data_IF_031557635736
#
_entry.id   IF_031557635736
#
_cell.length_a   1.000
_cell.length_b   1.000
_cell.length_c   1.000
_cell.angle_alpha   90.00
_cell.angle_beta   90.00
_cell.angle_gamma   90.00
#
_symmetry.space_group_name_H-M   'P 1'
#
loop_
_entity.id
_entity.type
_entity.pdbx_description
1 polymer ?
#
# COMPACT_ATOMS: atom_id res chain seq x y z
N UNK A 1 -9.50 -17.00 23.29
CA UNK A 1 -9.58 -16.47 21.91
C UNK A 1 -8.34 -15.94 21.77
N UNK A 2 -7.98 -15.82 20.46
CA UNK A 2 -7.09 -15.66 19.68
C UNK A 2 -6.71 -14.32 19.35
N UNK A 3 -5.72 -13.50 19.98
CA UNK A 3 -5.88 -12.06 19.45
C UNK A 3 -5.61 -12.04 18.08
N UNK A 4 -6.02 -10.95 17.62
CA UNK A 4 -6.08 -10.33 15.95
C UNK A 4 -4.56 -11.07 15.60
N UNK A 5 -4.01 -11.23 14.45
CA UNK A 5 -2.60 -11.42 14.36
C UNK A 5 -2.22 -10.11 13.48
N UNK A 6 -1.30 -9.38 14.32
CA UNK A 6 -0.40 -8.38 13.83
C UNK A 6 -0.08 -8.41 12.36
N UNK A 7 -0.57 -7.43 11.82
CA UNK A 7 -0.02 -7.72 10.31
C UNK A 7 0.98 -6.17 9.69
N UNK A 8 1.50 -6.30 8.84
CA UNK A 8 2.16 -5.20 8.10
C UNK A 8 1.79 -4.90 6.51
N UNK A 9 2.33 -4.23 5.91
CA UNK A 9 2.07 -4.24 4.43
C UNK A 9 2.96 -5.00 4.12
N UNK A 10 1.85 -5.78 2.87
CA UNK A 10 3.10 -6.87 2.41
C UNK A 10 3.23 -5.89 0.40
N UNK A 11 4.31 -6.16 0.01
CA UNK A 11 4.65 -5.38 -1.27
C UNK A 11 4.55 -6.91 -2.62
N UNK A 12 3.74 -7.00 -3.26
CA UNK A 12 3.69 -7.57 -4.07
C UNK A 12 3.13 -7.67 -5.61
N UNK A 13 4.01 -8.32 -6.22
CA UNK A 13 3.86 -7.94 -7.84
C UNK A 13 2.75 -8.62 -8.20
N UNK A 14 1.70 -8.03 -8.96
CA UNK A 14 0.63 -8.50 -9.48
C UNK A 14 0.71 -8.34 -10.93
N UNK A 15 -0.09 -9.05 -12.16
CA UNK A 15 -0.34 -9.34 -12.78
C UNK A 15 -1.43 -8.35 -13.48
N UNK A 16 -1.49 -7.62 -14.26
CA UNK A 16 -1.68 -6.77 -15.06
C UNK A 16 -2.90 -7.21 -15.99
N UNK A 17 -4.36 -7.26 -15.68
CA UNK A 17 -5.26 -7.13 -17.03
C UNK A 17 -5.14 -6.53 -18.22
N UNK A 18 -5.30 -7.37 -19.51
CA UNK A 18 -5.12 -6.87 -20.49
C UNK A 18 -5.86 -5.85 -20.94
N UNK A 19 -6.14 -4.50 -21.82
CA UNK A 19 -7.30 -4.26 -22.04
C UNK A 19 -6.75 -2.79 -23.13
N UNK A 20 -7.47 -1.97 -23.58
CA UNK A 20 -7.34 -1.00 -24.62
C UNK A 20 -6.76 0.12 -23.78
N UNK A 21 -6.65 0.41 -22.64
CA UNK A 21 -6.14 1.86 -21.67
C UNK A 21 -4.84 0.69 -21.51
N UNK A 22 -4.20 -0.32 -21.20
CA UNK A 22 -3.09 -0.86 -21.14
C UNK A 22 -2.25 -0.86 -22.65
N UNK A 23 -2.81 -1.08 -23.20
CA UNK A 23 -2.31 -1.20 -24.56
C UNK A 23 -1.54 0.43 -25.38
N UNK A 24 -2.33 1.20 -24.72
CA UNK A 24 -2.37 2.43 -24.96
C UNK A 24 -0.75 3.18 -24.61
N UNK A 25 -1.20 2.60 -23.06
CA UNK A 25 0.45 3.45 -22.16
C UNK A 25 1.67 2.17 -22.81
N UNK A 26 1.33 1.00 -23.10
CA UNK A 26 2.13 0.50 -23.77
C UNK A 26 2.55 0.79 -24.79
N UNK A 27 2.35 1.57 -25.89
CA UNK A 27 2.56 2.02 -26.79
C UNK A 27 3.10 3.60 -26.35
N UNK A 28 2.82 4.65 -25.23
CA UNK A 28 3.27 5.99 -24.96
C UNK A 28 4.87 5.45 -24.86
N UNK A 29 5.10 4.15 -23.91
CA UNK A 29 6.23 4.19 -23.01
C UNK A 29 6.81 3.49 -23.77
N UNK A 30 6.70 2.69 -24.85
CA UNK A 30 7.66 2.08 -25.93
C UNK A 30 8.34 0.13 -24.83
N UNK A 31 6.96 0.19 -24.43
CA UNK A 31 7.44 -1.34 -23.60
C UNK A 31 6.51 -2.03 -23.22
N UNK A 32 6.06 -3.02 -23.07
CA UNK A 32 5.16 -4.07 -22.38
C UNK A 32 5.02 -3.66 -20.81
N UNK A 33 3.07 -4.01 -20.50
CA UNK A 33 3.65 -3.60 -19.12
C UNK A 33 2.80 -4.97 -18.20
N UNK A 34 3.21 -6.22 -17.82
CA UNK A 34 2.43 -6.87 -17.88
C UNK A 34 2.23 -7.36 -16.16
N UNK A 35 3.23 -6.67 -15.17
CA UNK A 35 3.06 -6.52 -14.19
C UNK A 35 2.93 -4.84 -13.24
N UNK A 36 2.27 -4.82 -11.89
CA UNK A 36 2.91 -3.82 -11.01
C UNK A 36 2.62 -4.06 -9.63
N UNK A 37 3.82 -3.06 -9.01
CA UNK A 37 3.85 -3.69 -7.69
C UNK A 37 2.53 -2.92 -7.08
N UNK A 38 2.19 -3.73 -5.84
CA UNK A 38 1.33 -2.97 -4.90
C UNK A 38 0.83 -3.41 -3.73
N UNK A 39 1.18 -2.78 -2.84
CA UNK A 39 0.65 -3.13 -1.43
C UNK A 39 -0.30 -3.73 -0.91
N UNK A 40 -0.43 -5.09 -0.34
CA UNK A 40 -1.57 -5.72 0.39
C UNK A 40 -1.35 -5.92 1.65
N UNK A 41 -2.56 -5.53 2.42
CA UNK A 41 -2.53 -5.93 3.89
C UNK A 41 -3.86 -6.59 4.22
N UNK A 42 -3.23 -8.04 5.20
CA UNK A 42 -4.55 -9.11 5.70
C UNK A 42 -5.03 -9.75 3.82
N UNK A 43 -3.91 -9.82 3.18
CA UNK A 43 -4.84 -10.12 1.87
C UNK A 43 -5.47 -9.73 1.43
N UNK A 44 -6.01 -7.82 1.64
CA UNK A 44 -6.36 -7.45 0.29
C UNK A 44 -6.09 -6.04 -0.36
N UNK A 45 -5.92 -5.26 -1.13
CA UNK A 45 -5.23 -4.35 -1.71
C UNK A 45 -5.55 -3.15 -1.44
N UNK A 46 -4.26 -2.20 -1.37
CA UNK A 46 -4.60 -0.99 -0.48
C UNK A 46 -4.30 -0.04 -1.24
N UNK A 47 -4.91 0.96 -1.50
CA UNK A 47 -5.06 2.11 -2.43
C UNK A 47 -5.16 3.56 -1.87
N UNK A 48 -4.14 4.29 -2.78
CA UNK A 48 -3.52 5.72 -2.49
C UNK A 48 -4.87 6.60 -1.71
N UNK A 49 -4.59 6.61 -0.94
CA UNK A 49 -6.33 7.93 -0.26
C UNK A 49 -7.17 6.38 0.85
N UNK A 50 -6.55 5.23 1.03
CA UNK A 50 -7.12 4.44 2.06
C UNK A 50 -6.82 4.80 3.29
N UNK A 51 -7.79 4.43 4.18
CA UNK A 51 -7.62 5.33 5.58
C UNK A 51 -7.15 3.72 6.57
N UNK A 52 -6.14 3.53 6.79
CA UNK A 52 -5.54 2.83 7.82
C UNK A 52 -4.88 2.70 9.31
N UNK A 53 -4.95 2.01 9.90
CA UNK A 53 -4.45 2.33 11.38
C UNK A 53 -2.90 1.50 11.47
N UNK A 54 -2.13 2.58 12.04
CA UNK A 54 -0.54 2.39 12.36
C UNK A 54 -0.37 2.53 13.85
N UNK A 55 0.47 1.38 13.86
CA UNK A 55 0.78 1.17 15.64
C UNK A 55 2.11 2.15 15.73
N UNK A 56 2.03 3.39 16.47
CA UNK A 56 3.20 4.78 16.72
C UNK A 56 3.15 4.92 18.36
N UNK A 57 4.45 4.84 19.14
CA UNK A 57 4.28 5.00 19.99
C UNK A 57 3.74 4.69 21.17
N UNK A 58 3.24 3.38 20.55
CA UNK A 58 2.63 2.77 21.84
C UNK A 58 0.93 2.48 21.47
N UNK A 59 0.23 3.56 20.59
CA UNK A 59 -1.08 3.96 20.25
C UNK A 59 -1.10 3.36 18.93
N UNK A 60 -2.53 3.15 18.20
CA UNK A 60 -2.97 3.03 16.97
C UNK A 60 -3.60 4.16 16.13
N UNK A 61 -3.06 4.85 15.77
CA UNK A 61 -3.43 5.96 15.19
C UNK A 61 -4.41 5.47 13.92
N UNK A 62 -5.00 6.14 12.98
CA UNK A 62 -5.93 6.34 12.04
C UNK A 62 -5.08 7.36 11.14
N UNK A 63 -5.02 6.55 10.11
CA UNK A 63 -4.32 7.95 8.99
C UNK A 63 -4.76 7.40 7.36
N UNK A 64 -4.54 8.26 6.50
CA UNK A 64 -4.38 8.06 5.26
C UNK A 64 -3.06 7.23 4.70
N UNK A 65 -3.19 6.52 3.20
CA UNK A 65 -2.13 5.68 3.33
C UNK A 65 -1.77 6.39 1.62
N UNK A 66 -0.92 7.07 1.39
CA UNK A 66 -0.11 7.38 -0.09
C UNK A 66 0.94 6.65 -0.41
N UNK A 67 0.96 6.62 -1.72
CA UNK A 67 2.40 5.40 -2.18
C UNK A 67 2.57 6.14 -3.82
N UNK A 68 3.65 6.34 -4.46
CA UNK A 68 4.14 6.60 -5.43
C UNK A 68 3.93 5.68 -6.58
N UNK A 69 4.40 4.49 -6.14
CA UNK A 69 4.16 3.42 -6.63
C UNK A 69 5.29 2.46 -7.13
N UNK A 70 6.53 3.12 -6.49
CA UNK A 70 7.73 2.94 -7.18
C UNK A 70 8.82 2.21 -5.77
N UNK A 71 9.15 0.77 -5.88
CA UNK A 71 9.43 -0.38 -4.82
C UNK A 71 10.33 0.24 -4.11
N UNK A 72 11.01 1.10 -4.73
CA UNK A 72 12.11 1.90 -4.03
C UNK A 72 11.70 2.86 -2.87
N UNK A 73 10.54 3.61 -2.84
CA UNK A 73 9.63 4.34 -2.20
C UNK A 73 9.17 3.82 -1.19
N UNK A 74 9.22 4.55 0.29
CA UNK A 74 8.21 3.66 1.48
C UNK A 74 6.86 4.70 1.14
N UNK A 75 6.05 3.68 1.85
CA UNK A 75 4.58 4.83 1.34
C UNK A 75 4.65 5.51 2.88
N UNK A 76 4.16 6.69 2.28
CA UNK A 76 3.57 7.65 3.56
C UNK A 76 2.14 7.25 3.93
N UNK A 77 2.30 7.45 5.41
CA UNK A 77 0.81 7.62 5.96
C UNK A 77 0.50 9.17 7.21
N UNK A 78 -0.14 9.64 6.51
CA UNK A 78 -0.73 11.10 6.79
C UNK A 78 -1.60 10.57 8.07
N UNK A 79 -1.82 11.19 9.51
CA UNK A 79 -2.27 11.03 10.42
C UNK A 79 -2.69 12.36 11.22
N UNK A 80 -3.35 12.81 12.11
CA UNK A 80 -3.34 13.96 12.92
C UNK A 80 -2.05 14.47 13.73
N UNK A 81 -1.15 13.46 13.49
CA UNK A 81 0.03 13.90 14.29
C UNK A 81 0.70 14.48 13.03
N UNK A 82 1.34 14.26 12.17
CA UNK A 82 1.89 14.75 10.88
C UNK A 82 1.49 13.29 9.96
N UNK A 83 3.18 13.22 8.98
CA UNK A 83 3.14 11.88 8.24
C UNK A 83 4.34 11.48 8.36
N UNK A 84 4.28 10.31 8.19
CA UNK A 84 5.27 9.05 8.35
C UNK A 84 5.62 8.15 7.21
N UNK A 85 6.70 7.93 7.34
CA UNK A 85 7.01 6.46 6.47
C UNK A 85 6.84 5.39 7.00
N UNK A 86 5.92 4.49 6.15
CA UNK A 86 5.57 2.66 6.88
C UNK A 86 6.85 2.05 5.85
N UNK A 87 7.38 1.74 7.20
CA UNK A 87 8.30 0.60 6.42
C UNK A 87 8.34 -0.62 7.55
N UNK A 88 8.87 -1.26 6.59
CA UNK A 88 8.62 -2.88 6.99
C UNK A 88 8.47 -3.61 8.68
N UNK A 89 8.89 -2.41 9.74
CA UNK A 89 8.51 -2.80 10.84
C UNK A 89 7.64 -2.43 11.09
N UNK A 90 6.70 -1.23 10.65
CA UNK A 90 5.52 -0.71 10.97
C UNK A 90 4.64 -2.08 11.18
N UNK A 91 3.71 -1.44 12.20
CA UNK A 91 2.34 -2.88 12.39
C UNK A 91 1.45 -2.07 11.83
N UNK A 92 0.40 -2.47 10.61
CA UNK A 92 -0.40 -1.76 10.00
C UNK A 92 -1.63 -2.56 9.90
N UNK A 93 -3.11 -2.28 10.19
CA UNK A 93 -4.06 -3.05 10.31
C UNK A 93 -5.36 -2.18 9.57
N UNK A 94 -6.48 -2.32 8.70
CA UNK A 94 -7.39 -1.89 8.30
C UNK A 94 -8.47 -1.67 9.83
N UNK A 95 -8.93 -0.30 9.75
CA UNK A 95 -9.40 0.53 11.10
C UNK A 95 -10.35 -1.04 10.80
N UNK A 96 -10.72 -0.70 12.87
CA UNK A 96 -11.77 -1.39 13.09
C UNK A 96 -13.22 -0.40 13.61
#
# INVERSE_FOLDING_TARGET
MTAAPLTKLELRSVSIPRGPLIELIEREIGRPITHETRHYLAGQPVHCGDMLEVYVGGYWFVGRYEWTGKPEELPTFEYPGGVIRINDECLVRWPV
#
